data_IF_974014419346
#
_entry.id   IF_974014419346
#
_cell.length_a   1.000
_cell.length_b   1.000
_cell.length_c   1.000
_cell.angle_alpha   90.00
_cell.angle_beta   90.00
_cell.angle_gamma   90.00
#
_symmetry.space_group_name_H-M   'P 1'
#
loop_
_entity.id
_entity.type
_entity.pdbx_description
1 polymer ?
#
# COMPACT_ATOMS: atom_id res chain seq x y z
N UNK A 1 8.57 -16.01 -28.81
CA UNK A 1 8.44 -17.34 -28.19
C UNK A 1 9.13 -16.98 -26.50
N UNK A 2 10.18 -16.87 -26.40
CA UNK A 2 11.21 -16.09 -25.27
C UNK A 2 10.88 -14.85 -24.54
N UNK A 3 10.53 -14.02 -25.12
CA UNK A 3 10.60 -12.55 -24.11
C UNK A 3 8.74 -12.35 -23.38
N UNK A 4 7.85 -13.25 -23.77
CA UNK A 4 6.11 -13.08 -23.32
C UNK A 4 6.69 -14.02 -22.34
N UNK A 5 7.10 -15.51 -22.64
CA UNK A 5 7.15 -16.01 -20.85
C UNK A 5 8.42 -15.10 -20.16
N UNK A 6 9.33 -14.32 -20.24
CA UNK A 6 10.21 -13.59 -19.27
C UNK A 6 9.27 -12.72 -18.92
N UNK A 7 8.79 -11.89 -19.51
CA UNK A 7 7.90 -10.52 -19.45
C UNK A 7 6.53 -11.35 -17.86
N UNK A 8 5.82 -12.32 -18.51
CA UNK A 8 4.97 -12.93 -17.61
C UNK A 8 5.56 -13.17 -15.95
N UNK A 9 7.01 -13.85 -16.37
CA UNK A 9 7.60 -14.19 -15.21
C UNK A 9 8.16 -12.48 -13.97
N UNK A 10 8.41 -11.96 -14.86
CA UNK A 10 8.55 -10.22 -14.47
C UNK A 10 7.37 -9.79 -13.80
N UNK A 11 6.41 -9.86 -14.39
CA UNK A 11 4.75 -9.49 -14.14
C UNK A 11 4.84 -10.48 -12.31
N UNK A 12 5.08 -11.93 -12.89
CA UNK A 12 4.31 -12.22 -10.86
C UNK A 12 5.45 -11.82 -10.38
N UNK A 13 6.68 -11.88 -10.32
CA UNK A 13 7.76 -11.15 -9.48
C UNK A 13 7.10 -10.07 -8.73
N UNK A 14 6.96 -8.69 -9.70
CA UNK A 14 6.59 -7.66 -8.82
C UNK A 14 4.88 -7.74 -8.36
N UNK A 15 4.15 -8.60 -9.04
CA UNK A 15 3.24 -8.48 -8.33
C UNK A 15 3.10 -9.63 -6.77
N UNK A 16 3.92 -10.40 -6.73
CA UNK A 16 4.12 -11.09 -5.49
C UNK A 16 4.97 -10.13 -4.67
N UNK A 17 5.81 -9.05 -4.93
CA UNK A 17 6.35 -8.03 -4.14
C UNK A 17 5.10 -6.80 -4.11
N UNK A 18 4.72 -6.83 -4.63
CA UNK A 18 2.88 -5.81 -4.25
C UNK A 18 2.25 -6.28 -3.41
N UNK A 19 1.98 -7.63 -3.27
CA UNK A 19 1.32 -8.39 -2.66
C UNK A 19 1.69 -8.08 -1.02
N UNK A 20 2.99 -8.61 -0.73
CA UNK A 20 3.59 -8.46 0.12
C UNK A 20 3.69 -6.95 0.81
N UNK A 21 3.83 -5.80 0.02
CA UNK A 21 4.01 -4.72 0.43
C UNK A 21 2.49 -4.06 0.61
N UNK A 22 1.53 -4.29 0.38
CA UNK A 22 0.20 -4.33 0.51
C UNK A 22 -0.20 -4.65 2.03
N UNK A 23 0.08 -5.94 2.56
CA UNK A 23 0.26 -6.07 4.02
C UNK A 23 0.91 -5.12 4.54
N UNK A 24 2.48 -5.05 4.29
CA UNK A 24 3.26 -4.07 5.43
C UNK A 24 2.53 -3.22 5.45
N UNK A 25 2.11 -2.33 4.32
CA UNK A 25 1.36 -0.94 4.76
C UNK A 25 0.19 -1.19 5.44
N UNK A 26 -0.90 -1.91 5.23
CA UNK A 26 -1.60 -2.02 5.67
C UNK A 26 -1.18 -2.22 7.71
N UNK A 27 -0.67 -3.32 7.87
CA UNK A 27 -0.12 -3.19 9.13
C UNK A 27 0.77 -2.31 9.95
N UNK A 28 1.43 -1.27 9.42
CA UNK A 28 2.18 -0.31 9.74
C UNK A 28 0.87 0.85 9.96
N UNK A 29 0.48 0.88 9.29
CA UNK A 29 -1.35 2.18 8.98
C UNK A 29 -1.97 1.33 10.14
N UNK A 30 -2.14 0.00 10.81
CA UNK A 30 -2.96 -0.40 11.88
C UNK A 30 -2.28 0.10 13.33
N UNK A 31 -0.83 -0.15 13.17
CA UNK A 31 0.14 -0.07 14.18
C UNK A 31 0.49 1.94 14.41
N UNK A 32 -0.05 2.08 13.34
CA UNK A 32 -0.04 3.75 13.45
C UNK A 32 -1.29 4.45 13.79
N UNK A 33 -2.44 4.13 13.85
CA UNK A 33 -3.76 4.02 14.03
C UNK A 33 -3.93 4.26 15.63
N UNK A 34 -3.47 2.77 16.07
CA UNK A 34 -3.40 2.24 17.95
C UNK A 34 -2.42 3.21 18.37
N UNK A 35 -1.55 3.96 18.19
CA UNK A 35 -0.45 4.31 18.59
C UNK A 35 -0.92 5.88 18.99
N UNK A 36 -1.70 6.81 17.87
CA UNK A 36 -2.22 7.59 17.98
C UNK A 36 -3.28 7.83 18.94
N UNK A 37 -4.21 6.20 18.77
CA UNK A 37 -5.58 6.53 19.92
C UNK A 37 -4.85 6.62 21.34
N UNK A 38 -3.50 5.87 21.12
CA UNK A 38 -2.88 5.86 22.91
C UNK A 38 -2.73 7.43 23.42
N UNK A 39 -1.81 8.13 22.19
CA UNK A 39 -1.53 9.62 22.52
C UNK A 39 -2.90 9.99 22.80
N UNK A 40 -3.75 9.83 22.08
CA UNK A 40 -4.71 11.10 22.31
C UNK A 40 -5.56 10.63 23.85
N UNK A 41 -5.59 9.13 24.54
CA UNK A 41 -5.94 8.84 25.64
C UNK A 41 -5.29 9.26 26.57
N UNK A 42 -3.53 9.44 26.46
CA UNK A 42 -2.95 9.63 27.67
C UNK A 42 -2.96 11.38 27.60
N UNK A 43 -3.18 11.95 26.60
CA UNK A 43 -3.28 13.45 26.80
C UNK A 43 -4.73 13.80 27.42
N UNK A 44 -5.99 13.30 27.00
CA UNK A 44 -7.25 13.16 27.98
C UNK A 44 -7.16 13.01 29.27
N UNK A 45 -6.23 11.78 29.92
CA UNK A 45 -6.05 11.47 30.92
C UNK A 45 -5.20 12.76 31.57
N UNK A 46 -4.20 13.27 30.96
CA UNK A 46 -3.44 14.12 31.09
C UNK A 46 -4.34 15.60 31.22
N UNK A 47 -5.34 16.14 30.61
CA UNK A 47 -6.42 17.17 31.08
C UNK A 47 -7.07 16.90 32.50
N UNK A 48 -7.80 15.24 32.29
CA UNK A 48 -8.37 15.24 33.53
C UNK A 48 -7.62 15.23 34.69
N UNK A 49 -6.96 14.70 34.87
CA UNK A 49 -5.60 14.36 35.98
C UNK A 49 -5.16 15.91 36.48
N UNK A 50 -5.18 17.40 35.64
CA UNK A 50 -4.58 18.64 35.56
C UNK A 50 -6.19 19.04 36.08
N UNK A 51 -7.31 18.82 35.70
CA UNK A 51 -8.54 19.51 36.23
C UNK A 51 -8.99 18.94 37.79
N UNK A 52 -8.51 17.72 38.10
CA UNK A 52 -8.52 17.17 39.11
C UNK A 52 -7.93 17.82 40.28
N UNK A 53 -6.43 17.49 39.96
CA UNK A 53 -5.34 18.41 40.85
C UNK A 53 -5.67 19.72 41.05
N UNK A 54 -6.14 20.69 40.34
CA UNK A 54 -6.50 21.85 40.27
C UNK A 54 -7.39 22.26 41.41
N UNK A 55 -8.62 21.49 40.84
CA UNK A 55 -9.79 21.09 42.09
C UNK A 55 -9.69 20.63 43.35
N UNK A 56 -8.69 19.99 43.58
CA UNK A 56 -8.05 19.39 45.13
C UNK A 56 -7.59 20.83 45.84
N UNK A 57 -6.73 21.88 45.00
CA UNK A 57 -5.91 22.65 45.10
C UNK A 57 -6.74 23.24 46.19
N UNK A 58 -7.93 23.93 45.20
CA UNK A 58 -8.96 25.33 45.64
C UNK A 58 -9.66 24.56 47.35
N UNK A 59 -9.36 23.86 47.65
CA UNK A 59 -9.61 22.65 48.99
C UNK A 59 -8.97 23.22 49.68
N UNK A 60 -8.36 23.80 50.60
CA UNK A 60 -7.43 24.23 51.48
C UNK A 60 -6.01 23.53 52.23
N UNK A 61 -6.19 22.41 51.71
CA UNK A 61 -5.18 21.86 52.65
C UNK A 61 -3.81 20.63 51.56
N UNK A 62 -3.39 21.89 51.79
CA UNK A 62 -1.74 21.39 50.54
C UNK A 62 -0.64 20.35 51.51
N UNK A 63 -0.58 19.40 51.01
CA UNK A 63 0.77 19.13 51.93
C UNK A 63 2.04 19.22 50.70
N UNK A 64 3.03 20.00 51.03
CA UNK A 64 4.42 20.00 49.97
C UNK A 64 4.72 18.95 49.19
N UNK A 65 4.35 17.51 50.07
CA UNK A 65 4.51 16.08 49.45
C UNK A 65 3.31 16.05 48.16
N UNK A 66 2.60 16.15 48.37
CA UNK A 66 1.31 16.41 47.34
C UNK A 66 1.58 16.83 45.78
N UNK A 67 2.55 18.02 46.12
CA UNK A 67 2.99 19.22 45.08
C UNK A 67 3.87 18.34 43.96
N UNK A 68 4.72 17.62 44.93
CA UNK A 68 6.20 17.26 44.68
C UNK A 68 5.76 16.03 43.90
N UNK A 69 4.62 15.19 44.83
CA UNK A 69 3.96 13.98 43.76
C UNK A 69 3.62 14.21 42.30
N UNK A 70 2.53 15.40 42.39
CA UNK A 70 2.04 15.79 41.06
C UNK A 70 3.16 15.91 40.04
N UNK A 71 4.37 17.45 40.41
CA UNK A 71 5.14 17.28 39.37
C UNK A 71 6.24 16.33 38.77
N UNK A 72 6.51 15.74 39.85
CA UNK A 72 7.09 14.42 39.05
C UNK A 72 6.33 13.20 37.90
N UNK A 73 5.08 12.80 38.81
CA UNK A 73 4.14 12.57 37.54
C UNK A 73 4.13 12.68 36.55
N UNK A 74 3.82 14.35 36.51
CA UNK A 74 3.60 15.27 35.15
C UNK A 74 4.86 15.28 34.59
N UNK A 75 5.87 15.31 34.93
CA UNK A 75 7.22 15.07 34.47
C UNK A 75 7.32 13.71 33.91
N UNK A 76 6.95 12.02 34.11
CA UNK A 76 7.20 11.42 33.74
C UNK A 76 6.10 11.45 32.75
N UNK A 77 4.81 11.48 32.35
CA UNK A 77 4.28 11.61 31.55
C UNK A 77 4.41 12.17 30.24
N UNK A 78 4.84 13.67 30.86
CA UNK A 78 5.47 14.50 29.32
C UNK A 78 6.24 13.71 28.78
N UNK A 79 7.75 12.89 29.33
CA UNK A 79 8.54 12.40 29.04
C UNK A 79 7.95 11.04 27.82
N UNK A 80 7.19 10.38 28.34
CA UNK A 80 6.26 9.30 27.46
C UNK A 80 5.33 9.69 26.63
N UNK A 81 4.64 11.19 27.00
CA UNK A 81 4.12 11.76 25.36
C UNK A 81 5.16 11.98 24.48
N UNK A 82 6.37 12.27 24.84
CA UNK A 82 7.32 12.98 23.78
C UNK A 82 8.05 11.76 22.64
N UNK A 83 7.99 10.55 23.74
CA UNK A 83 8.66 9.21 23.21
C UNK A 83 7.67 8.66 22.41
N UNK A 84 6.42 8.81 22.87
CA UNK A 84 5.20 8.01 21.81
C UNK A 84 4.99 9.05 20.34
N UNK A 85 5.03 10.22 20.93
CA UNK A 85 5.39 11.15 19.67
C UNK A 85 6.54 11.19 18.61
N UNK A 86 7.55 10.80 19.21
CA UNK A 86 8.87 10.10 17.87
C UNK A 86 8.35 9.15 17.79
N UNK A 87 7.92 8.37 17.98
CA UNK A 87 7.67 7.05 17.81
C UNK A 87 6.54 6.56 16.43
N UNK A 88 5.48 7.48 16.70
CA UNK A 88 4.39 8.02 15.78
C UNK A 88 5.14 8.88 14.46
N UNK A 89 5.84 9.61 14.58
CA UNK A 89 6.97 10.22 13.36
C UNK A 89 7.26 9.11 12.46
N UNK A 90 7.92 8.42 13.57
CA UNK A 90 8.91 6.83 12.94
C UNK A 90 8.18 6.43 12.18
N UNK A 91 7.17 5.83 12.49
CA UNK A 91 6.20 4.99 12.43
C UNK A 91 5.14 5.28 10.72
N UNK A 92 5.18 6.83 10.55
CA UNK A 92 4.70 7.74 9.84
C UNK A 92 5.82 7.73 8.35
N UNK A 93 6.81 8.07 8.90
CA UNK A 93 7.78 7.76 7.69
C UNK A 93 8.10 7.11 6.87
N UNK A 94 7.99 5.77 8.06
CA UNK A 94 8.53 4.41 7.63
C UNK A 94 6.96 3.81 6.44
N UNK A 95 5.87 4.23 6.99
CA UNK A 95 4.58 3.78 6.34
C UNK A 95 4.53 4.42 4.83
N UNK A 96 5.06 6.02 4.82
CA UNK A 96 5.02 6.60 3.46
C UNK A 96 6.61 6.06 2.53
N UNK A 97 7.40 5.19 3.40
CA UNK A 97 8.28 4.93 2.07
C UNK A 97 7.51 3.51 1.72
N UNK A 98 6.98 2.63 2.83
CA UNK A 98 6.56 1.92 1.89
C UNK A 98 5.69 1.91 0.75
N UNK A 99 4.69 3.23 1.36
CA UNK A 99 3.56 3.31 -0.03
C UNK A 99 4.63 4.51 -1.18
N UNK A 100 5.92 4.46 -0.65
CA UNK A 100 6.52 4.81 -2.29
C UNK A 100 6.81 3.65 -3.22
N UNK A 101 7.36 2.55 -2.08
CA UNK A 101 8.04 1.10 -2.94
C UNK A 101 7.07 0.45 -3.53
N UNK A 102 5.57 0.71 -2.85
CA UNK A 102 4.28 0.07 -3.33
C UNK A 102 4.18 0.86 -4.57
N UNK A 103 3.99 1.79 -4.93
CA UNK A 103 3.25 2.53 -6.08
C UNK A 103 4.86 2.35 -7.03
N UNK A 104 5.46 2.33 -6.69
CA UNK A 104 6.89 1.97 -7.67
C UNK A 104 6.61 0.64 -7.86
N UNK A 105 6.53 -0.29 -7.60
CA UNK A 105 6.65 -2.03 -7.75
C UNK A 105 5.10 -1.80 -8.72
N UNK A 106 3.91 -1.16 -8.16
CA UNK A 106 2.77 -0.98 -8.66
C UNK A 106 2.73 -0.80 -10.30
N UNK A 107 3.96 0.59 -11.00
CA UNK A 107 3.80 1.27 -11.82
C UNK A 107 4.75 0.15 -12.86
N UNK A 108 5.67 -0.65 -12.22
CA UNK A 108 6.22 -1.95 -12.80
C UNK A 108 5.54 -3.08 -13.32
N UNK A 109 4.17 -3.52 -12.09
CA UNK A 109 3.18 -4.72 -12.39
C UNK A 109 2.78 -3.98 -14.09
N UNK A 110 2.53 -2.64 -14.03
CA UNK A 110 1.54 -2.71 -14.64
C UNK A 110 2.40 -2.47 -16.05
N UNK A 111 3.12 -1.92 -15.91
CA UNK A 111 4.21 -1.46 -17.11
C UNK A 111 3.94 -3.63 -18.04
N UNK A 112 4.80 -4.49 -17.51
CA UNK A 112 4.39 -5.51 -17.86
C UNK A 112 3.24 -5.76 -18.10
N UNK A 113 2.50 -5.80 -17.77
CA UNK A 113 0.95 -6.00 -18.00
C UNK A 113 0.79 -5.65 -19.46
N UNK A 114 0.82 -4.56 -19.65
CA UNK A 114 1.12 -3.71 -20.71
C UNK A 114 1.66 -4.06 -22.07
N UNK A 115 2.94 -4.11 -21.99
CA UNK A 115 3.93 -4.96 -22.83
C UNK A 115 3.04 -6.92 -23.12
N UNK A 116 2.88 -7.66 -22.10
CA UNK A 116 2.24 -8.88 -22.32
C UNK A 116 1.01 -8.42 -23.59
N UNK A 117 0.19 -7.70 -23.24
CA UNK A 117 -1.31 -7.37 -23.62
C UNK A 117 -0.73 -7.11 -25.22
N UNK A 118 -0.05 -6.10 -25.19
CA UNK A 118 0.39 -5.17 -26.77
C UNK A 118 1.39 -6.48 -27.47
N UNK A 119 2.12 -7.25 -26.99
CA UNK A 119 2.55 -9.23 -27.73
C UNK A 119 1.67 -9.71 -28.25
N UNK A 120 0.73 -9.84 -27.12
CA UNK A 120 -0.73 -10.78 -27.39
C UNK A 120 -1.51 -10.31 -28.24
N UNK A 121 -1.92 -9.17 -28.49
CA UNK A 121 -3.06 -8.41 -29.51
C UNK A 121 -2.27 -8.49 -31.05
N UNK A 122 -0.73 -8.70 -31.15
CA UNK A 122 0.18 -8.48 -32.46
C UNK A 122 0.26 -9.81 -32.74
N UNK A 123 0.79 -10.81 -31.76
CA UNK A 123 -0.05 -12.38 -32.05
C UNK A 123 -0.62 -13.05 -32.58
N UNK A 124 -1.88 -12.21 -32.30
CA UNK A 124 -3.38 -12.75 -32.90
C UNK A 124 -3.72 -12.15 -33.83
N UNK A 125 -3.89 -10.70 -34.07
CA UNK A 125 -3.81 -10.11 -35.38
C UNK A 125 -2.53 -10.61 -36.42
N UNK A 126 -1.59 -11.29 -36.29
CA UNK A 126 -1.21 -12.10 -37.53
C UNK A 126 -1.38 -13.30 -37.59
N UNK A 127 -1.56 -14.10 -36.86
CA UNK A 127 -3.03 -15.10 -36.81
C UNK A 127 -3.81 -15.00 -37.75
N UNK A 128 -4.71 -14.24 -37.55
CA UNK A 128 -5.87 -13.89 -38.21
C UNK A 128 -5.40 -13.28 -39.56
N UNK A 129 -4.59 -12.56 -39.61
CA UNK A 129 -3.72 -12.48 -41.21
C UNK A 129 -3.54 -13.75 -42.40
N UNK A 130 -3.11 -14.50 -41.23
CA UNK A 130 -2.65 -16.01 -41.90
C UNK A 130 -3.67 -17.08 -41.93
N UNK A 131 -4.93 -16.53 -41.52
CA UNK A 131 -6.03 -17.21 -41.81
C UNK A 131 -7.04 -17.03 -42.32
N UNK A 132 -6.96 -15.54 -42.60
CA UNK A 132 -7.75 -14.76 -43.83
C UNK A 132 -7.14 -15.17 -45.04
N UNK A 133 -5.71 -15.31 -45.10
CA UNK A 133 -4.98 -15.50 -46.27
C UNK A 133 -5.33 -16.94 -46.82
N UNK A 134 -5.33 -17.76 -46.03
CA UNK A 134 -5.85 -19.28 -46.33
C UNK A 134 -7.34 -19.52 -47.14
N UNK A 135 -7.94 -18.65 -46.24
CA UNK A 135 -9.24 -18.76 -46.55
C UNK A 135 -9.84 -18.33 -47.44
N UNK A 136 -9.24 -17.53 -47.65
CA UNK A 136 -9.38 -16.79 -49.10
C UNK A 136 -8.30 -17.48 -50.35
N UNK A 137 -7.43 -18.10 -50.07
CA UNK A 137 -6.79 -19.06 -50.95
C UNK A 137 -7.89 -20.56 -51.13
N UNK A 138 -8.85 -20.83 -50.21
CA UNK A 138 -9.51 -21.87 -50.71
C UNK A 138 -10.56 -21.72 -51.10
N UNK A 139 -10.95 -20.23 -51.06
CA UNK A 139 -11.97 -19.35 -51.89
C UNK A 139 -12.11 -19.45 -53.78
N UNK A 140 -10.85 -19.19 -53.77
CA UNK A 140 -10.28 -18.50 -54.78
C UNK A 140 -9.63 -20.44 -56.00
N UNK A 141 -9.39 -20.46 -55.48
CA UNK A 141 -9.52 -22.70 -55.60
C UNK A 141 -10.34 -23.49 -55.80
N UNK A 142 -11.90 -23.03 -54.86
CA UNK A 142 -13.28 -23.66 -55.18
C UNK A 142 -13.58 -23.19 -56.12
N UNK A 143 -13.43 -21.50 -56.34
CA UNK A 143 -14.10 -20.66 -57.63
C UNK A 143 -13.52 -21.24 -59.06
N UNK A 144 -12.25 -21.55 -59.31
CA UNK A 144 -11.28 -21.83 -60.28
C UNK A 144 -11.85 -23.70 -60.75
N UNK A 145 -12.12 -24.23 -59.68
CA UNK A 145 -12.75 -25.64 -59.87
C UNK A 145 -13.86 -25.71 -60.50
N UNK A 146 -14.63 -24.72 -60.08
CA UNK A 146 -16.24 -24.71 -60.49
C UNK A 146 -16.24 -24.22 -61.93
N UNK A 147 -15.60 -23.00 -62.01
CA UNK A 147 -15.18 -22.99 -63.71
C UNK A 147 -15.28 -23.47 -64.74
N UNK A 148 -14.06 -24.41 -64.05
CA UNK A 148 -13.66 -25.52 -64.82
C UNK A 148 -14.38 -26.89 -65.40
N UNK A 149 -15.53 -26.72 -64.68
CA UNK A 149 -16.65 -28.07 -64.76
C UNK A 149 -17.87 -27.21 -65.87
N UNK A 150 -17.91 -26.03 -66.16
CA UNK A 150 -19.07 -25.34 -67.18
C UNK A 150 -18.21 -25.65 -67.82
#
# INVERSE_FOLDING_TARGET
>A
MDKVKTYKLLQKLHKSKLDELSVKVSQTQDYLNKESESVKLLENYLDEYRRSFNESISYKNKTLLSITSYNAFMKKLNSMLDEQRIKISTITERLESLRCSWRGEHVNYNKYEKLIQSITDNEEKELNKLDQKYTDEISVDAHLRNIKKH
#
